data_IF_466800484967
#
_entry.id   IF_466800484967
#
_cell.length_a   1.000
_cell.length_b   1.000
_cell.length_c   1.000
_cell.angle_alpha   90.00
_cell.angle_beta   90.00
_cell.angle_gamma   90.00
#
_symmetry.space_group_name_H-M   'P 1'
#
loop_
_entity.id
_entity.type
_entity.pdbx_description
1 polymer ?
#
# COMPACT_ATOMS: atom_id res chain seq x y z
N UNK A 1 9.66 22.40 13.52
CA UNK A 1 8.58 21.94 15.11
C UNK A 1 7.56 21.86 14.07
N UNK A 2 7.27 20.52 14.38
CA UNK A 2 6.39 19.43 14.20
C UNK A 2 6.15 18.43 14.25
N UNK A 3 5.90 18.25 15.85
CA UNK A 3 5.64 16.62 16.86
C UNK A 3 4.51 16.23 15.57
N UNK A 4 4.29 15.05 14.90
CA UNK A 4 3.13 14.17 15.09
C UNK A 4 3.54 13.29 15.89
N UNK A 5 3.29 13.15 17.18
CA UNK A 5 3.08 11.84 17.99
C UNK A 5 1.89 11.59 17.90
N UNK A 6 2.24 10.12 17.34
CA UNK A 6 1.07 8.68 16.77
C UNK A 6 1.62 7.95 17.89
N UNK A 7 0.52 7.96 18.78
CA UNK A 7 0.59 7.25 20.00
C UNK A 7 0.63 6.08 19.83
N UNK A 8 2.18 5.00 20.29
CA UNK A 8 2.34 4.15 20.92
C UNK A 8 1.30 2.98 21.42
N UNK A 9 0.96 1.70 20.85
CA UNK A 9 0.22 0.73 20.61
C UNK A 9 -0.04 0.09 19.57
N UNK A 10 1.08 -0.79 19.34
CA UNK A 10 0.98 -1.53 17.97
C UNK A 10 1.90 -3.09 18.53
N UNK A 11 0.70 -3.87 19.44
CA UNK A 11 0.89 -5.25 19.51
C UNK A 11 1.72 -5.87 18.83
N UNK A 12 2.14 -7.10 19.53
CA UNK A 12 3.04 -7.49 18.25
C UNK A 12 2.49 -8.53 17.70
N UNK A 13 1.24 -7.89 16.72
CA UNK A 13 0.71 -9.17 15.87
C UNK A 13 1.69 -9.80 14.60
N UNK A 14 2.14 -10.52 14.42
CA UNK A 14 2.75 -10.89 13.14
C UNK A 14 1.78 -10.92 12.28
N UNK A 15 2.34 -8.91 11.26
CA UNK A 15 1.63 -8.81 9.89
C UNK A 15 1.71 -10.00 8.98
N UNK A 16 0.96 -10.82 8.79
CA UNK A 16 1.32 -11.30 7.47
C UNK A 16 1.04 -10.59 6.29
N UNK A 17 2.21 -10.41 5.77
CA UNK A 17 2.40 -9.71 4.51
C UNK A 17 1.50 -10.32 3.61
N UNK A 18 0.41 -9.83 2.82
CA UNK A 18 -0.61 -10.42 2.22
C UNK A 18 0.21 -10.89 1.02
N UNK A 19 -0.10 -11.94 0.01
CA UNK A 19 0.61 -12.08 -1.27
C UNK A 19 -0.36 -11.71 -2.93
N UNK A 20 -1.64 -11.82 -1.96
CA UNK A 20 -2.73 -11.32 -3.18
C UNK A 20 -3.38 -10.12 -2.40
N UNK A 21 -3.96 -9.55 -3.68
CA UNK A 21 -4.91 -8.53 -4.21
C UNK A 21 -6.20 -8.67 -2.55
N UNK A 22 -6.81 -9.83 -2.99
CA UNK A 22 -8.12 -10.26 -2.12
C UNK A 22 -7.80 -10.02 -0.41
N UNK A 23 -6.37 -10.65 -0.50
CA UNK A 23 -6.09 -10.68 1.23
C UNK A 23 -5.85 -9.35 1.35
N UNK A 24 -5.03 -8.52 0.84
CA UNK A 24 -4.96 -7.03 1.18
C UNK A 24 -5.87 -6.00 1.19
N UNK A 25 -6.97 -6.38 0.36
CA UNK A 25 -8.03 -5.77 0.59
C UNK A 25 -8.86 -6.07 1.41
N UNK A 26 -8.93 -7.18 2.23
CA UNK A 26 -9.72 -7.60 3.27
C UNK A 26 -9.38 -6.83 4.56
N UNK A 27 -7.97 -6.01 4.66
CA UNK A 27 -7.25 -5.60 6.18
C UNK A 27 -7.20 -4.01 5.20
N UNK A 28 -7.94 -2.93 6.21
CA UNK A 28 -7.72 -1.62 6.12
C UNK A 28 -6.35 -1.06 6.20
N UNK A 29 -5.10 -1.68 6.75
CA UNK A 29 -4.08 -1.20 6.67
C UNK A 29 -3.57 -1.00 4.71
N UNK A 30 -3.49 -2.08 4.37
CA UNK A 30 -3.43 -2.70 3.24
C UNK A 30 -3.90 -1.87 1.91
N UNK A 31 -5.30 -1.32 2.23
CA UNK A 31 -6.74 -0.48 1.66
C UNK A 31 -5.74 0.85 1.87
N UNK A 32 -5.60 1.53 2.63
CA UNK A 32 -5.07 2.54 3.04
C UNK A 32 -3.65 2.55 2.23
N UNK A 33 -2.61 1.71 2.15
CA UNK A 33 -1.52 1.87 1.66
C UNK A 33 -1.37 2.03 -0.01
N UNK A 34 -2.44 0.85 -0.56
CA UNK A 34 -2.91 1.10 -1.95
C UNK A 34 -3.02 2.25 -2.39
N UNK A 35 -4.36 2.64 -1.30
CA UNK A 35 -5.03 4.30 -1.68
C UNK A 35 -3.72 5.46 -1.85
N UNK A 36 -3.08 5.31 -1.37
CA UNK A 36 -1.88 6.10 -0.78
C UNK A 36 -1.02 6.21 -2.37
N UNK A 37 -0.75 4.93 -2.63
CA UNK A 37 0.21 4.75 -3.46
C UNK A 37 -0.40 4.95 -4.89
N UNK A 38 -1.89 4.69 -4.99
CA UNK A 38 -3.00 5.48 -6.57
C UNK A 38 -2.36 7.19 -6.34
N UNK A 39 -3.01 7.55 -5.33
CA UNK A 39 -3.18 9.08 -4.97
C UNK A 39 -1.54 9.31 -5.62
N UNK A 40 -0.66 9.07 -5.25
CA UNK A 40 0.58 9.66 -5.72
C UNK A 40 1.28 9.21 -7.18
N UNK A 41 0.48 8.22 -7.70
CA UNK A 41 0.75 7.86 -8.99
C UNK A 41 0.10 9.04 -9.85
N UNK A 42 -1.29 9.58 -9.29
CA UNK A 42 -2.38 10.25 -10.11
C UNK A 42 -1.53 11.87 -9.59
N UNK A 43 -0.82 12.00 -8.61
CA UNK A 43 -0.39 13.49 -8.28
C UNK A 43 0.61 13.87 -9.25
N UNK A 44 1.66 12.40 -9.10
CA UNK A 44 3.07 12.58 -9.83
C UNK A 44 2.40 13.42 -11.34
N UNK A 45 1.08 12.88 -11.83
CA UNK A 45 0.75 13.16 -13.46
C UNK A 45 1.79 11.45 -14.51
N UNK A 46 2.50 11.19 -13.85
CA UNK A 46 3.05 10.16 -14.82
C UNK A 46 2.13 8.95 -15.44
N UNK A 47 0.99 8.83 -14.91
CA UNK A 47 -0.01 7.59 -15.86
C UNK A 47 -1.52 8.46 -15.81
N UNK A 48 -2.55 8.14 -16.90
CA UNK A 48 -3.63 8.46 -17.07
C UNK A 48 -4.60 7.23 -17.62
N UNK A 49 -5.57 6.96 -16.81
CA UNK A 49 -6.60 5.74 -17.04
C UNK A 49 -6.88 5.92 -18.44
N UNK A 50 -6.63 4.93 -19.09
CA UNK A 50 -6.92 4.70 -20.27
C UNK A 50 -8.32 3.40 -20.78
N UNK A 51 -9.06 3.56 -21.34
CA UNK A 51 -9.62 2.72 -22.15
C UNK A 51 -9.00 2.05 -23.19
N UNK A 52 -8.74 0.48 -22.30
CA UNK A 52 -8.65 -0.40 -23.29
C UNK A 52 -9.23 -0.55 -24.86
N UNK A 53 -8.12 -0.26 -26.03
CA UNK A 53 -9.20 -0.23 -26.99
C UNK A 53 -8.81 -1.69 -27.68
N UNK A 54 -10.11 -1.99 -28.35
CA UNK A 54 -10.20 -3.46 -29.14
C UNK A 54 -8.98 -4.23 -30.04
N UNK A 55 -8.78 -5.50 -29.29
CA UNK A 55 -7.83 -6.11 -30.36
C UNK A 55 -6.19 -5.99 -29.15
N UNK A 56 -6.44 -4.61 -28.41
CA UNK A 56 -5.03 -4.77 -27.25
C UNK A 56 -5.52 -5.59 -26.42
N UNK A 57 -4.14 -5.89 -25.08
CA UNK A 57 -3.91 -6.34 -24.29
C UNK A 57 -3.42 -5.74 -23.38
N UNK A 58 -4.45 -5.31 -22.09
CA UNK A 58 -3.52 -4.86 -20.98
C UNK A 58 -2.27 -5.56 -20.64
N UNK A 59 -1.10 -4.68 -19.96
CA UNK A 59 -0.27 -5.03 -19.39
C UNK A 59 -0.84 -5.17 -18.19
N UNK A 60 -0.48 -6.63 -17.03
CA UNK A 60 -0.71 -6.99 -16.06
C UNK A 60 0.23 -6.01 -15.13
N UNK A 61 0.30 -5.21 -13.74
CA UNK A 61 0.53 -5.44 -12.74
C UNK A 61 0.50 -6.00 -11.64
N UNK A 62 1.62 -6.38 -10.49
CA UNK A 62 0.94 -6.92 -9.43
C UNK A 62 1.54 -6.26 -7.82
N UNK A 63 0.58 -5.95 -7.23
CA UNK A 63 0.94 -4.76 -5.99
C UNK A 63 2.34 -6.22 -4.84
N UNK A 64 2.83 -5.23 -4.76
CA UNK A 64 4.30 -5.95 -3.80
C UNK A 64 3.42 -5.27 -1.79
N UNK A 65 3.10 -5.90 -1.56
CA UNK A 65 2.73 -5.42 -0.03
C UNK A 65 4.12 -5.89 0.98
N UNK A 66 4.65 -4.58 1.75
CA UNK A 66 5.64 -4.68 2.73
C UNK A 66 5.67 -4.12 3.88
N UNK A 67 5.57 -4.29 5.22
CA UNK A 67 5.03 -3.80 6.46
C UNK A 67 7.07 -3.06 6.37
N UNK A 68 7.05 -1.60 6.91
CA UNK A 68 8.59 -1.27 7.27
C UNK A 68 8.20 -1.51 9.02
N UNK A 69 9.46 -2.24 9.40
CA UNK A 69 9.79 -2.32 10.65
C UNK A 69 10.84 -1.08 11.15
N UNK A 70 11.02 -0.38 12.57
CA UNK A 70 12.06 -0.13 13.43
C UNK A 70 12.84 -0.88 13.47
N UNK A 71 13.93 -0.25 14.12
CA UNK A 71 15.01 -1.20 14.83
C UNK A 71 14.32 -2.21 16.11
N UNK A 72 13.63 -2.04 17.03
CA UNK A 72 12.73 -2.67 17.61
C UNK A 72 11.98 -3.81 17.05
N UNK A 73 11.35 -3.72 16.04
CA UNK A 73 10.70 -4.83 15.41
C UNK A 73 9.31 -3.86 15.07
N UNK A 74 9.09 -2.77 15.61
CA UNK A 74 7.16 -2.68 15.81
C UNK A 74 7.07 -2.00 13.87
N UNK A 75 6.27 -2.16 13.77
CA UNK A 75 5.74 -1.52 12.50
C UNK A 75 5.34 -0.27 11.92
N UNK A 76 6.35 0.71 11.25
CA UNK A 76 6.34 1.55 11.50
C UNK A 76 5.30 2.59 10.09
N UNK A 77 5.22 1.68 9.31
CA UNK A 77 4.18 1.93 8.12
C UNK A 77 4.06 0.61 6.69
N UNK A 78 2.68 0.45 6.72
CA UNK A 78 2.34 -0.43 5.64
C UNK A 78 2.75 0.08 4.05
N UNK A 79 2.73 -0.55 3.12
CA UNK A 79 3.80 0.08 1.71
C UNK A 79 2.89 -1.22 0.89
N UNK A 80 2.34 -0.53 0.04
CA UNK A 80 1.90 -1.54 -1.19
C UNK A 80 2.06 -1.24 -2.96
#
# INVERSE_FOLDING_TARGET
MAERELGDELHAVSVEEPTTLVEAEREPCWRAAMAEELRSIEDNGTWEPVDLSAGHRAIGLKWVYKAKRDENGHIIKHKA
#
